data_IF_367163490554
#
_entry.id   IF_367163490554
#
_cell.length_a   1.000
_cell.length_b   1.000
_cell.length_c   1.000
_cell.angle_alpha   90.00
_cell.angle_beta   90.00
_cell.angle_gamma   90.00
#
_symmetry.space_group_name_H-M   'P 1'
#
loop_
_entity.id
_entity.type
_entity.pdbx_description
1 polymer ?
#
# COMPACT_ATOMS: atom_id res chain seq x y z
N UNK A 1 61.92 85.36 -67.22
CA UNK A 1 61.29 84.45 -68.11
C UNK A 1 61.63 83.18 -68.08
N UNK A 2 63.15 82.57 -67.52
CA UNK A 2 63.06 80.96 -67.44
C UNK A 2 62.45 80.60 -66.46
N UNK A 3 62.44 81.28 -65.19
CA UNK A 3 62.23 80.30 -63.71
C UNK A 3 60.26 80.85 -63.59
N UNK A 4 59.50 81.54 -64.74
CA UNK A 4 58.07 81.36 -64.78
C UNK A 4 57.98 80.23 -65.76
N UNK A 5 58.64 79.59 -66.95
CA UNK A 5 58.21 78.45 -67.93
C UNK A 5 58.35 77.89 -66.38
N UNK A 6 59.11 76.99 -66.06
CA UNK A 6 59.73 75.97 -64.92
C UNK A 6 58.47 76.06 -64.13
N UNK A 7 58.20 77.06 -63.47
CA UNK A 7 56.78 76.84 -62.47
C UNK A 7 56.00 76.50 -63.28
N UNK A 8 55.53 76.86 -64.79
CA UNK A 8 54.44 76.44 -65.20
C UNK A 8 54.38 74.57 -65.50
N UNK A 9 55.29 74.44 -65.78
CA UNK A 9 55.90 72.65 -65.99
C UNK A 9 55.83 71.76 -65.25
N UNK A 10 55.73 72.99 -63.49
CA UNK A 10 56.13 71.87 -62.22
C UNK A 10 54.22 72.25 -61.99
N UNK A 11 53.37 72.91 -62.58
CA UNK A 11 52.01 73.57 -61.80
C UNK A 11 51.41 72.34 -62.85
N UNK A 12 51.66 72.15 -64.11
CA UNK A 12 51.10 71.11 -65.20
C UNK A 12 51.17 69.69 -64.47
N UNK A 13 52.33 69.14 -64.05
CA UNK A 13 53.10 68.25 -63.30
C UNK A 13 52.14 67.64 -62.12
N UNK A 14 51.43 68.79 -61.27
CA UNK A 14 50.82 68.76 -59.99
C UNK A 14 49.66 68.45 -60.65
N UNK A 15 48.94 69.02 -62.08
CA UNK A 15 47.46 68.86 -62.44
C UNK A 15 47.23 67.52 -62.56
N UNK A 16 48.14 67.32 -63.31
CA UNK A 16 48.25 65.39 -64.09
C UNK A 16 48.26 64.70 -62.86
N UNK A 17 48.83 64.88 -61.64
CA UNK A 17 48.80 63.89 -60.74
C UNK A 17 47.54 63.99 -60.18
N UNK A 18 46.76 65.36 -59.75
CA UNK A 18 45.87 65.42 -59.04
C UNK A 18 44.68 64.63 -60.48
N UNK A 19 45.03 64.69 -61.27
CA UNK A 19 43.77 63.95 -62.25
C UNK A 19 44.02 62.52 -62.14
N UNK A 20 45.05 62.00 -62.46
CA UNK A 20 45.48 60.56 -61.46
C UNK A 20 44.90 60.16 -60.24
N UNK A 21 44.77 61.26 -59.19
CA UNK A 21 44.09 60.63 -57.59
C UNK A 21 42.78 60.58 -58.39
N UNK A 22 42.59 62.02 -58.67
CA UNK A 22 40.61 61.61 -59.08
C UNK A 22 40.59 60.61 -59.16
N UNK A 23 41.41 60.16 -60.78
CA UNK A 23 40.64 58.83 -61.46
C UNK A 23 40.39 57.82 -60.26
N UNK A 24 41.44 57.66 -59.45
CA UNK A 24 41.97 56.34 -58.61
C UNK A 24 40.95 56.69 -57.56
N UNK A 25 40.60 57.56 -56.94
CA UNK A 25 39.65 57.84 -55.89
C UNK A 25 38.14 57.60 -56.22
N UNK A 26 38.13 57.80 -57.96
CA UNK A 26 36.45 57.27 -58.64
C UNK A 26 36.45 56.06 -58.67
N UNK A 27 37.64 55.40 -59.15
CA UNK A 27 37.32 54.04 -58.75
C UNK A 27 37.44 53.40 -57.79
N UNK A 28 37.90 53.64 -56.55
CA UNK A 28 37.13 53.15 -55.58
C UNK A 28 36.30 53.01 -54.98
N UNK A 29 35.64 54.57 -55.09
CA UNK A 29 34.44 54.93 -54.91
C UNK A 29 33.22 54.03 -55.69
N UNK A 30 33.69 53.53 -57.09
CA UNK A 30 33.11 52.89 -57.87
C UNK A 30 32.54 51.00 -57.61
N UNK A 31 34.17 51.15 -56.48
CA UNK A 31 34.20 49.32 -56.11
C UNK A 31 34.13 49.35 -54.61
N UNK A 32 33.61 50.37 -54.32
CA UNK A 32 32.94 50.27 -52.56
C UNK A 32 31.57 49.99 -52.79
N UNK A 33 31.49 50.67 -54.19
CA UNK A 33 29.74 51.38 -54.34
C UNK A 33 29.39 49.52 -54.77
N UNK A 34 29.98 49.16 -55.63
CA UNK A 34 29.71 47.50 -56.20
C UNK A 34 29.49 46.46 -54.59
N UNK A 35 30.87 47.23 -54.09
CA UNK A 35 31.13 46.32 -52.24
C UNK A 35 29.28 46.52 -51.59
N UNK A 36 29.33 47.37 -51.18
CA UNK A 36 27.62 48.16 -50.80
C UNK A 36 26.40 47.64 -51.32
N UNK A 37 26.47 47.37 -52.70
CA UNK A 37 25.27 47.10 -53.10
C UNK A 37 25.25 44.96 -53.12
N UNK A 38 26.79 44.89 -52.90
CA UNK A 38 26.47 43.29 -52.27
C UNK A 38 25.94 43.37 -50.73
N UNK A 39 26.29 44.06 -50.36
CA UNK A 39 25.93 44.20 -49.12
C UNK A 39 24.26 44.57 -48.76
N UNK A 40 23.77 44.78 -49.86
CA UNK A 40 22.28 45.73 -50.19
C UNK A 40 21.44 44.37 -49.87
N UNK A 41 22.03 42.80 -50.67
CA UNK A 41 21.51 41.26 -50.78
C UNK A 41 21.54 40.86 -49.65
N UNK A 42 22.12 41.31 -48.23
CA UNK A 42 22.44 40.68 -46.57
C UNK A 42 20.89 41.17 -46.16
N UNK A 43 19.94 42.23 -46.62
CA UNK A 43 18.42 42.37 -46.10
C UNK A 43 17.76 41.11 -45.97
N UNK A 44 17.33 40.41 -46.93
CA UNK A 44 17.13 39.25 -46.99
C UNK A 44 17.40 37.93 -46.20
N UNK A 45 18.63 38.04 -46.14
CA UNK A 45 19.37 37.00 -45.58
C UNK A 45 19.59 37.09 -43.79
N UNK A 46 19.36 38.39 -43.49
CA UNK A 46 19.42 38.42 -41.84
C UNK A 46 17.57 39.20 -41.29
N UNK A 47 16.57 38.89 -42.66
CA UNK A 47 15.25 38.19 -42.21
C UNK A 47 14.93 37.13 -41.99
N UNK A 48 16.08 36.44 -43.28
CA UNK A 48 15.52 34.90 -42.75
C UNK A 48 16.63 34.36 -41.71
N UNK A 49 17.54 34.62 -41.30
CA UNK A 49 18.56 34.41 -39.72
C UNK A 49 17.48 35.20 -38.31
N UNK A 50 16.86 36.10 -39.03
CA UNK A 50 15.61 36.84 -38.14
C UNK A 50 14.70 35.63 -37.27
N UNK A 51 13.56 34.90 -38.79
CA UNK A 51 12.77 33.88 -38.43
C UNK A 51 13.40 32.88 -37.42
N UNK A 52 14.58 32.23 -38.45
CA UNK A 52 15.67 30.94 -37.86
C UNK A 52 15.81 31.21 -36.10
N UNK A 53 15.85 32.76 -35.94
CA UNK A 53 16.19 32.32 -34.46
C UNK A 53 15.49 32.42 -33.74
N UNK A 54 13.97 33.41 -34.55
CA UNK A 54 12.71 32.98 -33.27
C UNK A 54 12.14 32.11 -33.45
N UNK A 55 12.30 30.72 -34.27
CA UNK A 55 11.84 29.44 -34.09
C UNK A 55 12.50 28.91 -32.96
N UNK A 56 14.42 29.09 -33.15
CA UNK A 56 14.67 28.39 -32.24
C UNK A 56 14.60 29.26 -31.18
N UNK A 57 13.91 30.00 -30.47
CA UNK A 57 13.62 30.61 -29.06
C UNK A 57 12.32 29.80 -28.55
N UNK A 58 11.26 30.20 -30.02
CA UNK A 58 10.43 28.98 -29.39
C UNK A 58 11.09 26.92 -29.00
N UNK A 59 11.51 27.05 -29.82
CA UNK A 59 12.03 25.11 -29.56
C UNK A 59 13.20 25.45 -28.01
N UNK A 60 13.48 26.31 -28.02
CA UNK A 60 14.17 26.54 -26.40
C UNK A 60 12.94 26.83 -25.35
N UNK A 61 12.02 27.42 -25.52
CA UNK A 61 11.12 27.95 -24.57
C UNK A 61 10.36 26.34 -24.26
N UNK A 62 9.74 25.67 -25.50
CA UNK A 62 9.14 24.60 -25.57
C UNK A 62 10.20 23.29 -24.85
N UNK A 63 11.59 23.34 -24.80
CA UNK A 63 12.55 22.14 -24.16
C UNK A 63 12.50 22.37 -23.28
N UNK A 64 12.55 23.64 -22.46
CA UNK A 64 12.69 24.69 -20.87
C UNK A 64 11.42 23.83 -20.29
N UNK A 65 9.96 23.97 -21.24
CA UNK A 65 8.84 23.48 -20.59
C UNK A 65 8.73 22.16 -20.31
N UNK A 66 9.28 21.26 -21.10
CA UNK A 66 9.10 19.51 -21.09
C UNK A 66 10.50 19.26 -20.25
N UNK A 67 11.15 19.86 -19.88
CA UNK A 67 12.62 19.40 -19.09
C UNK A 67 11.86 20.11 -17.44
N UNK A 68 11.01 20.62 -17.62
CA UNK A 68 10.79 21.71 -16.22
C UNK A 68 9.61 20.54 -15.70
N UNK A 69 8.05 19.71 -16.92
CA UNK A 69 7.21 18.83 -16.82
C UNK A 69 8.33 17.53 -16.21
N UNK A 70 9.32 17.13 -16.87
CA UNK A 70 10.02 15.87 -16.41
C UNK A 70 10.51 16.21 -15.19
N UNK A 71 11.29 17.31 -14.68
CA UNK A 71 11.64 17.43 -13.59
C UNK A 71 10.24 17.03 -12.27
N UNK A 72 9.56 17.59 -12.08
CA UNK A 72 7.93 17.48 -11.75
C UNK A 72 7.74 15.98 -11.57
N UNK A 73 7.44 15.44 -12.66
CA UNK A 73 7.09 14.15 -12.73
C UNK A 73 7.69 13.24 -12.01
N UNK A 74 9.49 13.26 -12.01
CA UNK A 74 10.39 12.95 -10.96
C UNK A 74 10.40 12.81 -9.87
N UNK A 75 10.11 14.09 -9.46
CA UNK A 75 9.36 13.97 -7.93
C UNK A 75 8.31 13.88 -7.78
N UNK A 76 6.97 13.51 -7.99
CA UNK A 76 6.29 12.62 -7.86
C UNK A 76 6.58 11.49 -8.16
N UNK A 77 6.89 11.07 -9.02
CA UNK A 77 7.67 9.43 -9.26
C UNK A 77 8.38 9.18 -7.84
N UNK A 78 9.43 9.76 -7.45
CA UNK A 78 10.00 9.69 -6.19
C UNK A 78 9.11 9.61 -4.73
N UNK A 79 8.48 10.95 -5.06
CA UNK A 79 6.98 10.68 -3.42
C UNK A 79 6.15 9.16 -3.76
N UNK A 80 6.05 9.30 -4.74
CA UNK A 80 5.24 7.79 -4.95
C UNK A 80 6.17 6.06 -4.46
N UNK A 81 7.48 5.96 -5.22
CA UNK A 81 8.17 5.19 -4.84
C UNK A 81 8.46 5.18 -3.01
N UNK A 82 8.61 6.31 -2.68
CA UNK A 82 9.21 6.58 -0.78
C UNK A 82 7.47 5.75 -0.23
N UNK A 83 6.19 6.22 -0.60
CA UNK A 83 5.28 5.87 0.07
C UNK A 83 5.26 4.59 -0.05
N UNK A 84 4.78 3.72 -1.72
CA UNK A 84 4.95 2.60 -1.80
C UNK A 84 6.04 1.53 -1.27
N UNK A 85 7.22 2.10 -0.61
CA UNK A 85 8.47 1.37 0.21
C UNK A 85 7.78 1.29 1.27
N UNK A 86 7.16 2.31 1.89
CA UNK A 86 6.71 2.77 3.41
C UNK A 86 5.22 1.89 3.38
N UNK A 87 4.28 1.45 2.86
CA UNK A 87 3.81 0.78 2.48
C UNK A 87 4.03 -1.10 2.70
N UNK A 88 5.00 -1.23 2.07
CA UNK A 88 5.03 -2.47 1.46
C UNK A 88 6.25 -2.81 2.73
N UNK A 89 7.13 -1.97 3.42
CA UNK A 89 7.58 -2.17 5.31
C UNK A 89 6.72 -2.41 6.09
N UNK A 90 4.98 -1.70 5.97
CA UNK A 90 4.23 -2.53 7.48
C UNK A 90 3.80 -3.43 6.58
N UNK A 91 3.46 -3.99 5.56
CA UNK A 91 3.14 -5.23 5.18
C UNK A 91 4.23 -6.22 5.56
N UNK A 92 4.96 -6.51 5.28
CA UNK A 92 6.41 -7.22 5.21
C UNK A 92 6.30 -6.92 7.06
N UNK A 93 6.09 -6.28 7.86
CA UNK A 93 5.88 -5.92 9.45
C UNK A 93 5.00 -6.78 9.58
N UNK A 94 3.80 -6.98 9.50
CA UNK A 94 2.82 -7.73 9.68
C UNK A 94 2.72 -9.32 8.75
N UNK A 95 3.76 -9.47 8.26
CA UNK A 95 3.60 -10.65 7.62
C UNK A 95 4.71 -11.54 8.60
N UNK A 96 5.89 -10.72 9.06
CA UNK A 96 6.67 -11.37 10.20
C UNK A 96 5.79 -11.47 11.17
N UNK A 97 4.78 -10.61 11.87
CA UNK A 97 3.45 -10.97 12.86
C UNK A 97 2.95 -12.55 12.35
N UNK A 98 2.71 -12.75 11.33
CA UNK A 98 1.67 -13.65 10.74
C UNK A 98 2.86 -14.93 11.06
N UNK A 99 4.49 -15.13 10.29
CA UNK A 99 5.47 -15.95 10.89
C UNK A 99 5.24 -15.95 12.26
N UNK A 100 5.28 -15.08 13.04
CA UNK A 100 5.65 -15.19 14.97
C UNK A 100 4.71 -15.89 15.09
N UNK A 101 3.41 -15.59 14.46
CA UNK A 101 2.16 -16.93 15.73
C UNK A 101 2.28 -18.16 14.65
N UNK A 102 2.80 -18.61 13.54
CA UNK A 102 3.46 -19.67 13.00
C UNK A 102 4.24 -20.28 13.76
N UNK A 103 5.62 -19.81 14.33
CA UNK A 103 6.66 -19.79 14.53
C UNK A 103 6.33 -20.80 16.58
N UNK A 104 5.39 -19.51 17.12
CA UNK A 104 4.74 -19.73 18.44
C UNK A 104 4.08 -21.38 18.31
N UNK A 105 3.88 -21.68 17.01
CA UNK A 105 2.66 -23.28 17.27
C UNK A 105 3.91 -24.01 16.94
N UNK A 106 4.91 -23.41 16.00
CA UNK A 106 5.77 -24.47 15.62
C UNK A 106 6.59 -25.06 16.75
N UNK A 107 6.77 -24.33 17.84
CA UNK A 107 7.69 -24.10 19.08
C UNK A 107 6.95 -25.47 19.90
N UNK A 108 5.59 -25.20 20.32
CA UNK A 108 5.02 -25.74 21.32
C UNK A 108 3.71 -27.04 20.45
N UNK A 109 3.83 -27.16 19.47
CA UNK A 109 3.03 -28.09 18.39
C UNK A 109 3.54 -28.32 17.59
N UNK A 110 4.48 -28.89 17.51
CA UNK A 110 5.04 -29.44 16.30
C UNK A 110 4.15 -30.21 14.98
N UNK A 111 3.22 -30.94 15.57
CA UNK A 111 2.67 -32.08 14.82
C UNK A 111 1.60 -30.96 13.86
N UNK A 112 0.94 -30.14 15.04
CA UNK A 112 -0.10 -28.99 14.12
C UNK A 112 0.56 -28.25 13.33
N UNK A 113 1.79 -27.88 13.54
CA UNK A 113 2.45 -27.24 12.46
C UNK A 113 2.63 -27.90 11.38
N UNK A 114 3.58 -29.19 11.27
CA UNK A 114 3.65 -30.22 10.09
C UNK A 114 2.40 -30.27 9.08
N UNK A 115 1.35 -30.48 10.00
CA UNK A 115 -0.20 -30.50 9.46
C UNK A 115 -0.21 -29.80 8.62
N UNK A 116 -0.26 -28.60 9.17
CA UNK A 116 -0.21 -27.08 8.43
C UNK A 116 0.18 -26.80 7.10
N UNK A 117 0.99 -27.04 7.10
CA UNK A 117 2.41 -27.42 5.88
C UNK A 117 1.50 -28.56 5.04
N UNK A 118 1.18 -29.82 5.38
CA UNK A 118 0.75 -30.15 5.12
C UNK A 118 -0.72 -30.14 3.92
N UNK A 119 -1.39 -29.76 4.87
CA UNK A 119 -2.72 -29.00 4.26
C UNK A 119 -2.59 -27.77 3.52
N UNK A 120 -1.17 -27.17 3.38
CA UNK A 120 -1.17 -25.33 2.24
C UNK A 120 -1.24 -26.29 0.76
N UNK A 121 0.05 -27.21 1.61
CA UNK A 121 0.12 -27.93 -0.41
C UNK A 121 -0.63 -29.03 -0.90
N UNK A 122 -2.10 -29.79 -0.34
CA UNK A 122 -2.79 -30.71 -0.40
C UNK A 122 -4.07 -30.06 -0.64
N UNK A 123 -4.37 -28.66 -0.52
CA UNK A 123 -5.78 -27.76 -0.50
C UNK A 123 -6.42 -28.05 -1.69
N UNK A 124 -6.14 -28.57 -2.30
CA UNK A 124 -7.14 -29.15 -3.84
C UNK A 124 -7.70 -30.91 -3.55
N UNK A 125 -7.27 -31.38 -2.45
CA UNK A 125 -7.53 -32.62 -2.10
C UNK A 125 -8.88 -32.44 -1.95
N UNK A 126 -9.31 -31.07 -1.16
CA UNK A 126 -10.57 -30.94 -0.59
C UNK A 126 -11.58 -30.50 -1.50
N UNK A 127 -13.06 -30.52 -1.51
CA UNK A 127 -13.99 -29.58 -1.52
C UNK A 127 -14.13 -28.93 -0.99
N UNK A 128 -14.68 -29.08 0.42
CA UNK A 128 -15.43 -27.47 1.10
C UNK A 128 -14.11 -26.64 1.36
N UNK A 129 -14.56 -25.27 2.22
CA UNK A 129 -13.77 -24.46 2.94
C UNK A 129 -13.11 -24.94 3.95
N UNK A 130 -11.76 -25.10 4.28
CA UNK A 130 -10.92 -25.46 5.55
C UNK A 130 -10.14 -24.35 5.59
N UNK A 131 -10.54 -23.76 6.50
CA UNK A 131 -9.91 -22.92 7.93
C UNK A 131 -8.56 -23.40 8.72
N UNK A 132 -7.44 -23.15 8.73
CA UNK A 132 -5.88 -22.99 9.70
C UNK A 132 -6.75 -23.08 10.93
N UNK A 133 -5.28 -23.67 11.80
CA UNK A 133 -6.07 -24.01 12.98
C UNK A 133 -6.35 -22.12 13.50
N UNK A 134 -7.82 -22.47 14.76
CA UNK A 134 -8.45 -21.16 15.36
C UNK A 134 -7.84 -20.38 15.40
N UNK A 135 -6.55 -20.65 16.28
CA UNK A 135 -5.51 -19.64 17.08
C UNK A 135 -4.77 -18.95 15.87
N UNK A 136 -4.95 -19.61 14.69
CA UNK A 136 -4.34 -18.30 13.65
C UNK A 136 -5.26 -17.35 12.90
N UNK A 137 -5.99 -18.07 12.99
CA UNK A 137 -7.70 -17.46 11.93
C UNK A 137 -8.43 -16.23 13.02
N UNK A 138 -8.43 -16.40 14.22
CA UNK A 138 -9.21 -15.77 15.08
C UNK A 138 -7.88 -14.12 15.37
N UNK A 139 -8.30 -13.01 14.84
CA UNK A 139 -8.31 -11.55 15.13
C UNK A 139 -8.76 -11.28 15.77
N UNK A 140 -8.03 -10.92 17.01
CA UNK A 140 -8.78 -10.17 18.18
C UNK A 140 -8.65 -8.30 18.07
N UNK A 141 -9.95 -7.53 18.15
CA UNK A 141 -9.79 -6.53 17.69
C UNK A 141 -9.02 -5.70 18.70
N UNK A 142 -8.70 -5.95 20.02
CA UNK A 142 -7.95 -5.27 21.23
C UNK A 142 -7.04 -6.46 21.83
N UNK A 143 -5.70 -6.53 21.54
CA UNK A 143 -4.83 -7.00 22.14
C UNK A 143 -4.82 -7.35 23.90
N UNK A 144 -5.84 -6.55 24.70
CA UNK A 144 -5.73 -6.42 25.72
C UNK A 144 -7.60 -7.12 26.44
N UNK A 145 -7.82 -7.14 25.02
CA UNK A 145 -9.44 -8.58 25.35
C UNK A 145 -8.80 -9.55 25.03
N UNK A 146 -7.28 -10.11 24.16
CA UNK A 146 -7.35 -11.54 23.80
C UNK A 146 -7.33 -12.65 25.21
N UNK A 147 -7.37 -12.02 26.40
CA UNK A 147 -7.19 -12.67 27.73
C UNK A 147 -8.42 -13.20 27.71
N UNK A 148 -9.84 -13.02 27.40
CA UNK A 148 -10.76 -13.25 27.40
C UNK A 148 -10.92 -14.05 26.80
N UNK A 149 -11.07 -14.22 25.42
CA UNK A 149 -11.27 -14.86 24.22
C UNK A 149 -10.02 -16.29 24.45
N UNK A 150 -8.71 -16.39 24.85
CA UNK A 150 -7.98 -16.97 24.96
C UNK A 150 -8.52 -18.79 26.48
N UNK A 151 -9.10 -17.70 27.62
CA UNK A 151 -9.67 -18.18 28.39
C UNK A 151 -11.11 -18.62 28.23
N UNK A 152 -11.77 -18.53 27.27
CA UNK A 152 -13.06 -18.68 27.00
C UNK A 152 -13.07 -20.31 26.10
N UNK A 153 -12.52 -20.30 25.13
CA UNK A 153 -12.05 -21.26 23.96
C UNK A 153 -11.08 -22.28 24.75
N UNK A 154 -11.31 -23.67 24.79
CA UNK A 154 -10.43 -24.83 24.58
C UNK A 154 -9.08 -24.67 24.53
N UNK A 155 -7.76 -24.59 24.99
CA UNK A 155 -6.52 -25.02 24.47
C UNK A 155 -6.72 -26.26 23.16
N UNK A 156 -7.35 -27.01 23.11
CA UNK A 156 -7.60 -28.40 22.01
C UNK A 156 -8.15 -27.94 21.11
N UNK A 157 -9.45 -27.13 21.17
CA UNK A 157 -9.80 -26.32 19.85
C UNK A 157 -9.39 -25.37 19.00
N UNK A 158 -8.46 -24.34 20.05
CA UNK A 158 -7.65 -23.30 19.33
C UNK A 158 -6.65 -23.49 18.67
N UNK A 159 -6.27 -24.88 19.01
CA UNK A 159 -5.83 -25.64 17.90
C UNK A 159 -5.74 -26.52 16.64
N UNK A 160 -7.32 -26.87 17.24
CA UNK A 160 -8.02 -27.50 15.70
C UNK A 160 -8.15 -26.48 14.18
N UNK A 161 -8.48 -27.40 13.31
CA UNK A 161 -8.82 -27.20 12.20
C UNK A 161 -10.18 -27.08 11.98
N UNK A 162 -10.62 -26.46 11.37
CA UNK A 162 -12.34 -26.42 11.44
C UNK A 162 -12.49 -26.55 9.21
N UNK A 163 -13.35 -27.14 9.76
CA UNK A 163 -13.39 -27.58 8.34
C UNK A 163 -15.60 -27.52 7.80
N UNK A 164 -15.79 -27.04 6.31
CA UNK A 164 -16.88 -26.84 6.31
C UNK A 164 -17.72 -27.98 6.06
N UNK A 165 -17.54 -29.05 5.79
CA UNK A 165 -17.40 -30.63 5.04
C UNK A 165 -17.08 -31.49 6.71
N UNK A 166 -17.99 -32.45 6.95
CA UNK A 166 -17.92 -33.48 7.59
C UNK A 166 -16.96 -34.50 6.58
N UNK A 167 -17.47 -34.76 5.13
CA UNK A 167 -16.49 -35.90 4.85
C UNK A 167 -15.18 -34.91 4.03
N UNK A 168 -14.62 -33.83 4.38
CA UNK A 168 -13.57 -33.30 4.02
C UNK A 168 -12.59 -33.59 5.42
N UNK A 169 -13.18 -33.60 6.88
CA UNK A 169 -12.88 -33.37 7.98
C UNK A 169 -12.10 -35.30 7.66
N UNK A 170 -12.93 -36.25 7.76
CA UNK A 170 -12.62 -37.08 7.68
C UNK A 170 -11.49 -37.93 6.86
N UNK A 171 -11.18 -37.37 5.94
CA UNK A 171 -10.35 -37.53 4.50
C UNK A 171 -8.88 -36.95 4.95
N UNK A 172 -8.92 -35.23 6.15
CA UNK A 172 -8.25 -35.19 6.40
C UNK A 172 -7.66 -36.20 7.87
N UNK A 173 -8.27 -36.31 8.25
CA UNK A 173 -7.69 -37.05 9.63
C UNK A 173 -7.45 -38.26 9.61
N UNK A 174 -7.99 -38.83 8.54
CA UNK A 174 -7.28 -40.28 7.94
C UNK A 174 -5.73 -40.12 7.36
N UNK A 175 -5.75 -38.88 6.45
CA UNK A 175 -4.48 -38.47 5.50
C UNK A 175 -3.53 -38.39 6.64
N UNK A 176 -3.56 -37.07 7.93
CA UNK A 176 -2.97 -36.50 8.67
C UNK A 176 -2.75 -37.14 9.98
N UNK A 177 -3.97 -37.96 10.65
CA UNK A 177 -3.65 -39.09 11.74
C UNK A 177 -3.14 -40.09 11.32
N UNK A 178 -3.58 -40.98 10.67
CA UNK A 178 -3.80 -42.27 10.05
C UNK A 178 -2.48 -42.69 9.59
N UNK A 179 -2.13 -41.78 8.43
CA UNK A 179 -1.16 -42.56 7.93
C UNK A 179 0.10 -41.33 8.07
N UNK A 180 -0.08 -40.05 8.61
CA UNK A 180 1.62 -39.28 8.90
C UNK A 180 1.67 -39.45 10.76
N UNK A 181 0.80 -40.29 11.20
CA UNK A 181 0.62 -40.44 12.44
C UNK A 181 0.80 -39.08 13.57
N UNK A 182 -0.01 -37.95 13.50
CA UNK A 182 0.35 -37.01 13.67
C UNK A 182 -0.46 -36.67 14.71
N UNK A 183 -0.62 -35.51 15.85
CA UNK A 183 -1.70 -35.31 17.07
C UNK A 183 -2.38 -33.99 16.38
N UNK A 184 -3.22 -33.95 15.61
CA UNK A 184 -4.62 -33.23 15.14
C UNK A 184 -5.38 -33.02 15.83
N UNK A 185 -6.30 -32.37 15.68
CA UNK A 185 -7.93 -31.86 16.05
C UNK A 185 -8.39 -31.13 15.14
N UNK A 186 -9.39 -32.10 14.66
CA UNK A 186 -10.09 -31.29 13.90
C UNK A 186 -11.64 -31.35 14.13
N UNK A 187 -12.60 -30.41 13.60
CA UNK A 187 -13.58 -30.31 14.32
C UNK A 187 -14.18 -29.58 12.83
N UNK A 188 -15.83 -30.08 12.79
CA UNK A 188 -16.86 -29.79 11.49
C UNK A 188 -17.67 -28.46 12.06
N UNK A 189 -17.57 -27.20 11.28
CA UNK A 189 -18.98 -26.22 11.22
C UNK A 189 -20.13 -26.87 11.15
N UNK A 190 -20.96 -26.24 12.20
CA UNK A 190 -22.06 -26.91 12.36
C UNK A 190 -22.87 -26.46 11.08
N UNK A 191 -23.50 -27.33 10.38
CA UNK A 191 -24.33 -27.42 9.35
C UNK A 191 -25.36 -26.03 8.99
N UNK A 192 -25.70 -25.79 9.79
CA UNK A 192 -26.52 -24.23 10.41
C UNK A 192 -25.25 -23.12 10.92
N UNK A 193 -25.61 -21.97 10.09
CA UNK A 193 -24.05 -21.04 10.51
C UNK A 193 -25.07 -20.23 11.31
N UNK A 194 -24.04 -20.04 13.06
CA UNK A 194 -25.00 -19.48 14.03
C UNK A 194 -24.16 -18.15 14.13
N UNK A 195 -23.43 -17.57 12.93
CA UNK A 195 -22.32 -16.78 13.15
C UNK A 195 -23.55 -15.26 13.33
N UNK A 196 -24.82 -15.18 13.10
CA UNK A 196 -25.29 -13.85 13.01
C UNK A 196 -26.09 -14.48 13.90
N UNK A 197 -26.07 -14.65 15.19
CA UNK A 197 -26.84 -15.18 16.28
C UNK A 197 -26.81 -13.77 17.56
N UNK A 198 -27.82 -13.25 17.30
CA UNK A 198 -28.26 -11.89 18.24
C UNK A 198 -27.67 -12.93 19.80
N UNK A 199 -27.14 -12.21 20.79
CA UNK A 199 -27.60 -11.90 22.07
C UNK A 199 -28.29 -12.21 23.27
N UNK A 200 -28.74 -13.08 23.88
CA UNK A 200 -30.19 -13.53 24.55
C UNK A 200 -30.75 -11.94 24.89
N UNK A 201 -30.01 -11.14 25.47
CA UNK A 201 -30.41 -9.79 25.47
C UNK A 201 -29.25 -8.25 25.01
N UNK A 202 -30.11 -7.59 25.01
CA UNK A 202 -29.06 -5.64 24.60
C UNK A 202 -28.27 -5.82 25.72
N UNK A 203 -26.40 -5.39 25.53
CA UNK A 203 -25.65 -5.10 26.50
C UNK A 203 -26.12 -3.89 26.98
N UNK A 204 -26.96 -2.89 26.36
CA UNK A 204 -27.41 -1.52 26.98
C UNK A 204 -27.94 -1.68 28.64
N UNK A 205 -29.01 -3.01 28.62
CA UNK A 205 -29.82 -3.55 29.69
C UNK A 205 -29.07 -3.51 31.18
N UNK A 206 -28.04 -4.31 30.51
CA UNK A 206 -26.99 -4.93 31.38
C UNK A 206 -25.48 -4.32 31.59
N UNK A 207 -25.46 -2.55 31.19
CA UNK A 207 -24.64 -1.80 31.57
C UNK A 207 -24.51 -1.06 33.13
N UNK A 208 -26.36 -1.30 33.46
CA UNK A 208 -26.64 -1.10 35.14
C UNK A 208 -25.28 -2.02 36.31
N UNK A 209 -25.26 -3.00 35.35
CA UNK A 209 -24.02 -3.81 35.69
C UNK A 209 -22.95 -4.27 35.72
N UNK A 210 -22.25 -3.08 35.01
CA UNK A 210 -21.26 -2.44 34.66
C UNK A 210 -20.54 -3.29 33.50
N UNK A 211 -21.28 -4.22 32.63
CA UNK A 211 -21.22 -5.36 31.59
C UNK A 211 -20.86 -3.84 30.13
N UNK A 212 -19.76 -3.94 29.66
CA UNK A 212 -19.59 -2.85 28.39
C UNK A 212 -19.57 -3.67 26.65
N UNK A 213 -19.65 -4.91 26.76
CA UNK A 213 -19.64 -5.26 25.65
C UNK A 213 -19.92 -7.42 25.70
N UNK A 214 -20.20 -7.90 25.00
CA UNK A 214 -19.96 -9.14 24.60
C UNK A 214 -18.79 -10.08 23.93
N UNK A 215 -18.57 -10.79 25.04
CA UNK A 215 -17.44 -11.17 23.73
C UNK A 215 -16.84 -11.51 22.75
N UNK A 216 -18.11 -11.93 21.92
CA UNK A 216 -17.90 -11.57 20.21
C UNK A 216 -17.75 -10.59 19.50
N UNK A 217 -18.11 -9.65 20.33
CA UNK A 217 -17.54 -8.36 19.65
C UNK A 217 -16.05 -7.47 19.84
N UNK A 218 -15.18 -9.06 20.58
CA UNK A 218 -13.81 -8.87 20.90
C UNK A 218 -12.83 -9.12 19.86
N UNK A 219 -13.56 -9.73 18.67
CA UNK A 219 -12.26 -10.56 17.67
C UNK A 219 -13.44 -10.54 16.46
N UNK A 220 -12.70 -11.51 15.64
CA UNK A 220 -13.40 -11.43 14.06
C UNK A 220 -12.39 -12.73 14.04
N UNK A 221 -13.60 -13.60 12.65
CA UNK A 221 -13.23 -15.08 12.27
C UNK A 221 -14.25 -14.81 11.53
N UNK A 222 -13.71 -16.12 10.28
CA UNK A 222 -14.54 -16.39 9.33
C UNK A 222 -15.72 -16.75 10.15
N UNK A 223 -16.45 -17.09 8.87
CA UNK A 223 -18.29 -17.57 9.59
C UNK A 223 -18.16 -18.93 9.97
N UNK A 224 -17.39 -20.10 9.42
CA UNK A 224 -17.53 -21.34 9.68
C UNK A 224 -16.88 -21.36 11.41
N UNK A 225 -15.62 -20.74 11.64
CA UNK A 225 -15.13 -20.58 12.72
C UNK A 225 -15.89 -20.12 13.77
N UNK A 226 -16.60 -18.78 13.62
CA UNK A 226 -17.65 -18.27 14.00
C UNK A 226 -18.95 -19.05 14.81
N UNK A 227 -19.46 -19.72 13.76
CA UNK A 227 -20.60 -20.33 13.66
C UNK A 227 -20.11 -21.74 14.66
N UNK A 228 -19.22 -22.32 14.69
CA UNK A 228 -18.63 -23.36 15.63
C UNK A 228 -18.54 -22.56 16.89
N UNK A 229 -18.09 -21.25 17.28
CA UNK A 229 -17.77 -20.84 18.73
C UNK A 229 -19.21 -20.27 19.05
N UNK A 230 -19.96 -19.88 18.54
CA UNK A 230 -21.57 -19.75 18.88
C UNK A 230 -21.95 -20.87 19.25
N UNK A 231 -22.13 -22.23 18.57
CA UNK A 231 -22.68 -23.00 18.75
C UNK A 231 -22.07 -24.14 20.36
N UNK A 232 -20.75 -24.48 20.39
CA UNK A 232 -19.70 -24.62 21.12
C UNK A 232 -20.20 -23.91 22.50
N UNK A 233 -19.36 -22.92 22.49
CA UNK A 233 -18.47 -21.79 23.59
C UNK A 233 -20.01 -20.77 23.86
N UNK A 234 -20.79 -20.42 22.80
CA UNK A 234 -22.21 -19.58 22.89
C UNK A 234 -21.30 -18.35 23.25
N UNK A 235 -20.40 -17.98 22.77
CA UNK A 235 -19.56 -16.13 22.51
C UNK A 235 -20.38 -15.30 22.86
N UNK A 236 -21.42 -15.47 21.73
CA UNK A 236 -22.74 -14.23 21.43
C UNK A 236 -23.38 -13.75 22.45
N UNK A 237 -23.33 -14.82 23.85
CA UNK A 237 -23.90 -14.89 25.21
C UNK A 237 -23.12 -14.57 26.42
N UNK A 238 -21.77 -14.34 26.33
CA UNK A 238 -20.81 -13.83 27.48
C UNK A 238 -20.28 -12.95 27.18
N UNK A 239 -21.14 -11.78 28.25
CA UNK A 239 -20.64 -10.92 28.66
C UNK A 239 -19.82 -10.32 29.15
N UNK A 240 -18.78 -9.27 28.73
CA UNK A 240 -17.85 -8.69 29.33
C UNK A 240 -17.97 -7.55 30.20
N UNK A 241 -17.34 -7.78 31.70
CA UNK A 241 -17.70 -6.77 32.79
C UNK A 241 -15.93 -5.53 33.18
N UNK A 242 -16.47 -5.13 33.67
CA UNK A 242 -15.35 -3.91 34.40
C UNK A 242 -15.47 -4.42 36.16
N UNK A 243 -14.75 -3.58 36.56
CA UNK A 243 -14.92 -3.68 38.11
C UNK A 243 -15.43 -3.26 38.79
N UNK A 244 -17.11 -2.73 38.39
CA UNK A 244 -18.31 -2.39 38.93
C UNK A 244 -18.74 -3.52 38.97
N UNK A 245 -18.45 -4.66 37.52
CA UNK A 245 -19.56 -5.74 37.81
C UNK A 245 -19.05 -7.13 38.53
N UNK A 246 -17.86 -6.89 39.26
CA UNK A 246 -17.07 -7.57 40.53
C UNK A 246 -17.57 -7.11 41.65
N UNK A 247 -17.61 -5.64 41.75
CA UNK A 247 -18.48 -4.75 43.37
C UNK A 247 -19.57 -5.31 43.16
N UNK A 248 -20.77 -5.77 41.89
CA UNK A 248 -22.19 -5.91 42.13
C UNK A 248 -21.87 -7.90 41.98
N UNK A 249 -21.05 -8.18 41.67
CA UNK A 249 -21.61 -9.83 41.47
C UNK A 249 -22.68 -10.31 42.50
N UNK A 250 -22.54 -10.55 43.77
CA UNK A 250 -24.14 -11.25 43.99
C UNK A 250 -25.09 -10.71 43.32
N UNK A 251 -25.37 -9.52 43.16
CA UNK A 251 -26.47 -9.30 42.38
C UNK A 251 -26.63 -9.86 40.68
N UNK A 252 -25.42 -9.76 40.29
CA UNK A 252 -25.30 -10.72 38.84
C UNK A 252 -25.53 -11.71 38.47
N UNK A 253 -24.86 -12.40 39.82
CA UNK A 253 -25.13 -14.00 39.74
C UNK A 253 -26.39 -14.51 39.98
N UNK A 254 -27.53 -13.39 40.78
CA UNK A 254 -29.08 -13.62 40.77
C UNK A 254 -29.58 -14.22 39.37
N UNK A 255 -29.57 -13.23 38.03
CA UNK A 255 -30.21 -12.88 37.15
C UNK A 255 -29.70 -14.08 36.54
N UNK A 256 -31.10 -14.86 36.34
CA UNK A 256 -31.14 -16.32 35.57
C UNK A 256 -30.89 -16.57 34.17
N UNK A 257 -30.17 -15.63 33.10
CA UNK A 257 -30.09 -15.70 32.17
C UNK A 257 -28.57 -15.75 32.02
N UNK A 258 -27.50 -15.13 32.99
CA UNK A 258 -26.29 -15.05 32.77
C UNK A 258 -25.87 -16.60 33.08
N UNK A 259 -24.93 -17.67 32.17
CA UNK A 259 -24.19 -18.82 32.66
C UNK A 259 -22.86 -18.38 32.52
N UNK A 260 -22.15 -18.08 32.24
CA UNK A 260 -21.04 -17.17 31.85
C UNK A 260 -20.89 -15.92 31.90
N UNK A 261 -19.56 -15.06 32.47
CA UNK A 261 -19.41 -14.12 32.49
C UNK A 261 -17.82 -13.56 32.73
N UNK A 262 -17.28 -12.22 32.32
CA UNK A 262 -15.84 -11.89 32.60
C UNK A 262 -16.31 -10.91 33.19
N UNK A 263 -15.58 -10.53 34.67
CA UNK A 263 -14.86 -9.07 35.26
C UNK A 263 -13.38 -9.18 34.23
N UNK A 264 -13.20 -7.92 35.45
CA UNK A 264 -11.41 -7.72 34.33
C UNK A 264 -10.33 -8.82 35.09
N UNK A 265 -10.40 -9.50 35.65
CA UNK A 265 -9.02 -10.53 36.19
C UNK A 265 -10.22 -11.84 36.65
N UNK A 266 -11.66 -12.04 36.46
CA UNK A 266 -12.09 -13.28 36.99
C UNK A 266 -13.31 -13.63 36.00
N UNK A 267 -13.32 -14.80 35.70
CA UNK A 267 -14.45 -15.97 34.66
C UNK A 267 -15.12 -16.14 36.08
N UNK A 268 -16.68 -15.86 36.05
CA UNK A 268 -17.57 -16.50 36.58
C UNK A 268 -18.55 -17.57 35.73
N UNK A 269 -18.62 -18.90 36.39
CA UNK A 269 -19.65 -20.26 35.77
C UNK A 269 -20.59 -19.98 36.52
N UNK A 270 -22.03 -19.94 36.35
CA UNK A 270 -23.17 -19.95 37.22
C UNK A 270 -23.69 -21.12 37.02
N UNK A 271 -24.18 -21.98 37.51
CA UNK A 271 -24.61 -23.63 36.89
C UNK A 271 -26.12 -23.24 38.04
N UNK A 272 -27.49 -23.55 37.34
CA UNK A 272 -28.27 -24.01 38.03
C UNK A 272 -28.66 -25.12 37.94
N UNK A 273 -29.22 -25.80 39.35
CA UNK A 273 -29.61 -27.14 39.40
C UNK A 273 -30.93 -27.15 38.73
N UNK A 274 -31.34 -28.17 37.92
CA UNK A 274 -32.64 -28.59 36.90
C UNK A 274 -33.59 -28.86 38.07
N UNK A 275 -33.26 -29.77 38.70
CA UNK A 275 -33.91 -30.34 40.20
C UNK A 275 -33.97 -29.64 41.22
N UNK A 276 -33.01 -29.04 42.00
CA UNK A 276 -33.22 -28.12 43.24
C UNK A 276 -33.65 -26.88 42.93
N UNK A 277 -33.25 -26.30 41.65
CA UNK A 277 -33.25 -24.74 41.51
C UNK A 277 -32.23 -24.26 41.92
N UNK A 278 -31.13 -24.51 42.88
CA UNK A 278 -29.79 -23.80 43.37
C UNK A 278 -28.99 -23.34 42.56
N UNK A 279 -28.38 -22.26 42.85
CA UNK A 279 -27.37 -21.62 41.53
C UNK A 279 -26.39 -22.13 42.43
N UNK A 280 -25.48 -22.50 41.76
CA UNK A 280 -23.92 -22.89 42.19
C UNK A 280 -23.19 -22.05 41.25
N UNK A 281 -22.01 -21.27 41.81
CA UNK A 281 -20.96 -20.45 41.53
C UNK A 281 -19.80 -21.05 41.35
N UNK A 282 -19.36 -21.23 40.48
CA UNK A 282 -17.55 -20.95 40.16
C UNK A 282 -16.90 -20.04 39.76
N UNK A 283 -15.58 -19.52 40.42
CA UNK A 283 -14.62 -18.59 40.16
C UNK A 283 -13.65 -19.53 39.81
N UNK A 284 -13.15 -18.61 38.13
CA UNK A 284 -11.61 -19.24 38.49
C UNK A 284 -10.59 -17.94 37.31
N UNK A 285 -9.64 -17.33 37.89
CA UNK A 285 -8.70 -16.47 37.67
C UNK A 285 -8.85 -16.38 35.54
N UNK A 286 -8.66 -15.25 35.53
CA UNK A 286 -8.34 -15.11 33.71
C UNK A 286 -6.98 -15.14 33.62
N UNK A 287 -6.33 -15.85 32.88
CA UNK A 287 -5.12 -16.28 32.74
C UNK A 287 -4.53 -14.99 31.74
N UNK A 288 -3.26 -14.36 31.47
CA UNK A 288 -3.15 -13.96 30.20
C UNK A 288 -2.55 -14.55 29.06
N UNK A 289 -3.64 -13.93 28.26
CA UNK A 289 -3.17 -14.89 26.78
C UNK A 289 -1.61 -14.87 26.06
N UNK A 290 -1.16 -16.31 25.62
CA UNK A 290 -0.25 -16.14 25.20
C UNK A 290 -0.15 -16.78 23.53
N UNK A 291 -0.78 -16.68 22.93
CA UNK A 291 -1.33 -17.58 21.60
C UNK A 291 -2.02 -15.82 20.75
N UNK A 292 -3.09 -15.57 21.18
CA UNK A 292 -3.94 -14.21 20.67
C UNK A 292 -3.49 -13.17 20.97
N UNK A 293 -2.60 -12.94 21.47
CA UNK A 293 -1.71 -11.64 22.05
C UNK A 293 -1.42 -11.07 20.60
N UNK A 294 -0.84 -12.09 19.74
CA UNK A 294 -0.52 -11.41 18.02
C UNK A 294 -1.55 -11.01 17.48
N UNK A 295 -2.13 -9.79 17.24
CA UNK A 295 -3.32 -9.25 16.68
C UNK A 295 -1.94 -9.13 15.09
N UNK A 296 -3.39 -9.79 14.09
CA UNK A 296 -2.77 -9.30 12.28
C UNK A 296 -4.60 -8.60 12.02
N UNK A 297 -4.38 -7.63 11.53
CA UNK A 297 -5.35 -6.87 11.21
C UNK A 297 -5.78 -7.25 9.63
N UNK A 298 -6.56 -8.48 9.55
CA UNK A 298 -7.06 -8.43 8.11
C UNK A 298 -7.47 -7.28 6.60
N UNK A 299 -8.67 -6.35 7.64
CA UNK A 299 -8.87 -5.07 7.06
C UNK A 299 -7.25 -4.39 6.59
N UNK A 300 -6.74 -3.76 7.81
CA UNK A 300 -5.79 -2.83 7.53
C UNK A 300 -5.01 -3.79 6.43
N UNK A 301 -4.14 -4.95 6.63
CA UNK A 301 -3.80 -5.24 5.51
C UNK A 301 -4.15 -5.22 4.12
N UNK A 302 -5.59 -5.82 3.85
CA UNK A 302 -6.23 -6.10 2.66
C UNK A 302 -6.47 -4.32 1.96
N UNK A 303 -6.06 -3.12 3.28
CA UNK A 303 -6.21 -1.57 2.63
C UNK A 303 -4.85 -1.52 2.30
N UNK A 304 -3.51 -1.88 3.02
CA UNK A 304 -2.50 -1.73 2.59
C UNK A 304 -2.18 -2.64 0.99
N UNK A 305 -2.85 -3.61 0.96
CA UNK A 305 -2.37 -3.93 -0.52
C UNK A 305 -3.12 -3.27 -1.51
N UNK A 306 -4.35 -3.26 -1.22
CA UNK A 306 -5.09 -2.01 -2.45
C UNK A 306 -3.99 -1.01 -2.43
N UNK A 307 -3.78 0.03 -1.47
CA UNK A 307 -3.15 1.43 -1.77
C UNK A 307 -1.77 0.75 -2.09
N UNK A 308 -0.73 -0.34 -2.12
CA UNK A 308 -0.18 -0.73 -2.82
C UNK A 308 -0.03 -0.59 -4.17
N UNK A 309 -0.92 -1.46 -4.77
CA UNK A 309 -1.85 -1.39 -6.21
C UNK A 309 -2.02 -0.55 -6.80
N UNK A 310 -2.35 0.29 -6.11
CA UNK A 310 -2.71 2.18 -6.41
C UNK A 310 -1.45 3.13 -6.60
N UNK A 311 -0.55 2.79 -5.82
CA UNK A 311 0.63 3.20 -6.30
C UNK A 311 1.47 2.58 -7.38
N UNK A 312 1.31 1.16 -7.51
CA UNK A 312 1.82 0.57 -8.78
C UNK A 312 1.34 0.82 -10.13
N UNK A 313 -0.08 1.25 -10.17
CA UNK A 313 -0.39 1.65 -11.14
C UNK A 313 -0.69 3.24 -11.55
N UNK A 314 -0.22 4.40 -10.26
CA UNK A 314 0.15 5.38 -10.75
C UNK A 314 2.01 5.88 -11.22
N UNK A 315 2.77 4.79 -10.46
CA UNK A 315 4.18 4.78 -11.64
C UNK A 315 3.71 4.04 -12.66
N UNK A 316 3.10 3.30 -13.09
CA UNK A 316 2.85 3.30 -14.54
C UNK A 316 2.63 4.18 -15.28
N UNK A 317 1.58 5.23 -14.92
CA UNK A 317 0.91 6.08 -15.32
C UNK A 317 2.51 7.23 -15.86
N UNK A 318 2.98 7.55 -14.64
CA UNK A 318 4.43 8.32 -14.57
C UNK A 318 5.44 8.01 -15.44
N UNK A 319 5.44 6.43 -15.82
CA UNK A 319 6.35 6.11 -16.43
C UNK A 319 6.15 6.12 -18.28
N UNK A 320 4.95 6.27 -18.47
CA UNK A 320 4.14 6.35 -19.63
C UNK A 320 4.45 7.97 -20.14
N UNK A 321 3.71 8.41 -19.20
CA UNK A 321 4.25 10.07 -19.31
C UNK A 321 5.60 10.46 -19.47
N UNK A 322 6.40 10.07 -18.51
CA UNK A 322 8.13 10.88 -18.83
C UNK A 322 8.32 9.93 -20.37
N UNK A 323 8.08 8.88 -21.26
CA UNK A 323 8.36 8.07 -22.14
C UNK A 323 7.69 9.01 -23.50
N UNK A 324 6.47 9.39 -23.05
CA UNK A 324 6.02 10.50 -24.12
C UNK A 324 6.99 11.67 -24.42
N UNK A 325 6.71 12.16 -22.98
CA UNK A 325 7.97 13.52 -23.06
C UNK A 325 9.36 13.15 -23.44
N UNK A 326 10.10 12.39 -23.24
CA UNK A 326 10.96 11.72 -23.60
C UNK A 326 10.76 11.32 -25.34
N UNK A 327 10.01 10.95 -26.09
CA UNK A 327 9.95 11.03 -27.41
C UNK A 327 9.26 12.51 -28.05
N UNK A 328 8.60 13.45 -27.29
CA UNK A 328 8.45 14.79 -27.60
C UNK A 328 10.15 15.56 -27.33
N UNK A 329 10.99 15.47 -26.42
CA UNK A 329 11.95 16.02 -26.51
C UNK A 329 12.92 15.60 -27.06
N UNK A 330 13.27 13.93 -27.71
CA UNK A 330 13.99 13.91 -28.87
C UNK A 330 13.56 14.31 -30.28
N UNK A 331 12.46 14.78 -30.42
CA UNK A 331 11.80 15.38 -31.89
C UNK A 331 12.18 16.34 -31.90
N UNK A 332 12.25 17.52 -31.00
CA UNK A 332 12.50 18.89 -30.74
C UNK A 332 13.67 19.30 -30.69
N UNK A 333 14.80 17.84 -30.07
CA UNK A 333 16.26 18.36 -30.37
C UNK A 333 16.41 18.05 -31.77
N UNK A 334 15.94 16.68 -32.46
CA UNK A 334 16.03 16.41 -34.07
C UNK A 334 15.86 17.87 -34.41
N UNK A 335 14.70 18.44 -34.58
CA UNK A 335 14.58 19.74 -35.08
C UNK A 335 15.30 20.74 -34.90
N UNK A 336 15.71 21.11 -33.90
CA UNK A 336 16.96 22.26 -33.40
C UNK A 336 18.44 22.27 -34.33
N UNK A 337 18.61 20.97 -34.31
CA UNK A 337 19.78 20.60 -35.09
C UNK A 337 19.59 20.45 -36.52
N UNK A 338 18.39 20.51 -37.05
CA UNK A 338 18.12 20.69 -38.15
C UNK A 338 17.97 22.40 -38.43
N UNK A 339 17.48 22.98 -37.76
CA UNK A 339 17.47 24.47 -37.79
C UNK A 339 18.75 25.30 -37.42
N UNK A 340 19.65 24.83 -36.84
CA UNK A 340 21.11 25.10 -36.54
C UNK A 340 22.04 24.65 -37.75
N UNK A 341 21.88 23.72 -38.77
CA UNK A 341 22.45 23.37 -39.65
C UNK A 341 22.24 24.00 -40.47
N UNK A 342 20.79 24.37 -40.98
CA UNK A 342 20.13 25.74 -41.94
C UNK A 342 20.61 27.27 -41.47
N UNK A 343 20.95 27.47 -40.73
CA UNK A 343 21.86 28.64 -40.08
C UNK A 343 23.63 28.99 -40.46
N UNK A 344 23.74 27.62 -40.73
CA UNK A 344 25.10 27.71 -41.11
C UNK A 344 25.64 27.99 -42.68
#
# INVERSE_FOLDING_TARGET
>A
IDDIKQALRMKQIEEEDHQKRIVNTRRTIEDLKVELDKLGDQLDTTLLISAISVELKEIQERTARIEAEKADLRRERDNVIAESRSLQKKLNDMNNLMNMKEEKLRTRHRDTHTALLWLRENRQLFRGNIHEPMMLVINVKDHQNAKYVENHISFHDLRAFVFQRKDDMEKFLVEVRDKMNLKVNAISAPEVSCSGRPPSRNIESMRRFGFFTYLREMFNAPDEVMSYLCSQYKVHDVPVGNEQTKALINTVIQEPYLKVLYTTDERYTVKRSIYSNKTSTSNSAVQKSQYLIITVDAEERRQLEQQLRACESKLQEIDERMKTLQTEFAALNRHENELLSEKK
#
